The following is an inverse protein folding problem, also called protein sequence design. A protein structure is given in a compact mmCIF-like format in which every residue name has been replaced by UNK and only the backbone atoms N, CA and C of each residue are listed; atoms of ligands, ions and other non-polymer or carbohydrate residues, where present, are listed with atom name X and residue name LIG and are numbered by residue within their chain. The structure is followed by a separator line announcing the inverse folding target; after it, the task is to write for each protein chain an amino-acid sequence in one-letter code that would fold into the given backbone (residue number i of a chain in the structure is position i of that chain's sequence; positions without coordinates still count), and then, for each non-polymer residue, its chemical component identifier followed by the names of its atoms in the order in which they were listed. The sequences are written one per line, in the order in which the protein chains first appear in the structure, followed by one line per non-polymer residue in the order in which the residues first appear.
data_IF_740222250018
#
_entry.id   IF_740222250018
#
_cell.length_a   1.000
_cell.length_b   1.000
_cell.length_c   1.000
_cell.angle_alpha   90.00
_cell.angle_beta   90.00
_cell.angle_gamma   90.00
#
_symmetry.space_group_name_H-M   'P 1'
#
loop_
_entity.id
_entity.type
_entity.pdbx_description
1 polymer ?
#
# COMPACT_ATOMS: atom_id res chain seq x y z
N UNK A 1 8.82 11.98 -18.57
CA UNK A 1 9.68 11.27 -19.70
C UNK A 1 9.14 10.01 -18.95
N UNK A 2 8.70 9.36 -20.16
CA UNK A 2 9.12 7.51 -19.95
C UNK A 2 10.06 7.53 -20.38
N UNK A 3 10.72 6.36 -19.63
CA UNK A 3 12.15 5.96 -19.88
C UNK A 3 11.97 4.35 -20.56
N UNK A 4 12.88 4.39 -21.95
CA UNK A 4 12.52 3.60 -23.00
C UNK A 4 12.56 1.89 -21.90
N UNK A 5 12.80 1.56 -20.92
CA UNK A 5 12.88 0.71 -20.37
C UNK A 5 11.27 -0.20 -20.14
N UNK A 6 10.76 1.08 -20.55
CA UNK A 6 8.91 0.38 -19.97
C UNK A 6 8.75 -0.56 -21.36
N UNK A 7 9.01 -0.24 -22.57
CA UNK A 7 9.15 -1.03 -23.81
C UNK A 7 9.93 -2.48 -23.59
N UNK A 8 10.62 -2.79 -22.73
CA UNK A 8 10.97 -4.12 -22.56
C UNK A 8 9.80 -5.28 -22.68
N UNK A 9 9.26 -4.86 -22.17
CA UNK A 9 7.86 -6.06 -22.09
C UNK A 9 7.55 -6.10 -23.13
N UNK A 10 8.20 -5.63 -24.47
CA UNK A 10 7.27 -6.26 -25.48
C UNK A 10 8.56 -7.00 -26.10
N UNK A 11 9.00 -7.84 -25.47
CA UNK A 11 10.67 -8.72 -26.12
C UNK A 11 10.16 -10.15 -25.20
N UNK A 12 8.97 -10.25 -24.38
CA UNK A 12 8.55 -11.16 -23.68
C UNK A 12 8.59 -12.57 -24.09
N UNK A 13 7.97 -12.53 -25.22
CA UNK A 13 7.77 -13.82 -25.91
C UNK A 13 9.36 -14.33 -26.75
N UNK A 14 10.50 -13.03 -27.08
CA UNK A 14 12.14 -13.67 -27.32
C UNK A 14 12.83 -14.17 -25.88
N UNK A 15 12.50 -13.93 -24.91
CA UNK A 15 13.16 -14.70 -24.08
C UNK A 15 12.38 -15.80 -23.34
N UNK A 16 10.98 -15.62 -23.28
CA UNK A 16 10.35 -16.71 -22.54
C UNK A 16 10.34 -17.60 -23.39
N UNK A 17 10.41 -19.16 -22.60
CA UNK A 17 10.46 -20.25 -23.69
C UNK A 17 9.00 -21.07 -23.40
N UNK A 18 8.18 -20.68 -22.50
CA UNK A 18 7.11 -21.21 -21.33
C UNK A 18 5.59 -20.42 -23.00
N UNK A 19 4.62 -21.22 -23.11
CA UNK A 19 3.79 -21.00 -24.00
C UNK A 19 2.73 -19.41 -23.06
N UNK A 20 2.81 -19.64 -21.84
CA UNK A 20 2.75 -18.21 -21.35
C UNK A 20 3.23 -17.75 -20.47
N UNK A 21 3.29 -16.45 -19.47
CA UNK A 21 3.88 -15.86 -18.96
C UNK A 21 3.30 -14.73 -17.85
N UNK A 22 3.37 -14.42 -16.89
CA UNK A 22 3.08 -13.75 -16.06
C UNK A 22 3.98 -11.92 -16.42
N UNK A 23 3.25 -11.05 -16.63
CA UNK A 23 4.62 -9.53 -16.68
C UNK A 23 4.14 -9.47 -15.44
N UNK A 24 5.02 -8.49 -14.51
CA UNK A 24 4.32 -7.89 -13.00
C UNK A 24 5.51 -6.26 -13.54
N UNK A 25 5.33 -5.38 -13.29
CA UNK A 25 5.63 -3.89 -12.94
C UNK A 25 6.59 -4.04 -11.36
N UNK A 26 7.88 -3.13 -11.47
CA UNK A 26 8.76 -3.96 -10.36
C UNK A 26 8.27 -2.77 -8.81
N UNK A 27 7.00 -2.44 -9.31
CA UNK A 27 6.73 -1.74 -8.03
C UNK A 27 5.29 -2.29 -7.55
N UNK A 28 5.30 -3.47 -7.63
CA UNK A 28 3.88 -4.99 -7.12
C UNK A 28 5.10 -5.82 -6.46
N UNK A 29 3.88 -5.80 -5.34
CA UNK A 29 4.00 -7.00 -4.15
C UNK A 29 2.65 -8.20 -4.64
N UNK A 30 3.41 -9.66 -4.54
CA UNK A 30 2.36 -10.41 -4.83
C UNK A 30 2.72 -11.11 -3.34
N UNK A 31 1.29 -10.84 -2.45
CA UNK A 31 0.64 -11.69 -1.59
C UNK A 31 0.07 -12.71 -1.64
N UNK A 32 -0.89 -13.06 -2.67
CA UNK A 32 -1.95 -13.75 -2.13
C UNK A 32 -0.89 -15.24 -3.07
N UNK A 33 -2.63 -16.54 -3.63
CA UNK A 33 -2.01 -17.28 -4.88
C UNK A 33 -2.52 -16.60 -6.29
N UNK A 34 -1.65 -17.05 -7.29
CA UNK A 34 -1.77 -16.47 -8.08
C UNK A 34 -1.60 -18.06 -9.25
N UNK A 35 -1.84 -19.06 -8.60
CA UNK A 35 -1.66 -20.26 -9.62
C UNK A 35 -2.83 -19.99 -10.44
N UNK A 36 -3.94 -19.80 -9.67
CA UNK A 36 -5.42 -19.61 -10.82
C UNK A 36 -5.17 -18.93 -12.10
N UNK A 37 -4.40 -17.77 -12.16
CA UNK A 37 -4.26 -16.96 -13.23
C UNK A 37 -3.07 -17.91 -14.48
N UNK A 38 -2.46 -19.03 -14.21
CA UNK A 38 -1.90 -19.74 -15.28
C UNK A 38 -3.04 -20.72 -15.72
N UNK A 39 -3.68 -21.53 -15.21
CA UNK A 39 -4.56 -22.01 -14.99
C UNK A 39 -6.09 -21.23 -16.48
N UNK A 40 -6.11 -20.28 -16.62
CA UNK A 40 -7.18 -19.43 -17.02
C UNK A 40 -6.98 -19.79 -18.55
N UNK A 41 -8.24 -19.82 -19.35
CA UNK A 41 -8.06 -20.01 -20.81
C UNK A 41 -7.94 -18.07 -20.92
N UNK A 42 -7.18 -18.35 -22.40
CA UNK A 42 -7.21 -17.19 -23.00
C UNK A 42 -8.26 -16.58 -23.70
N UNK A 43 -9.02 -17.73 -24.14
CA UNK A 43 -10.46 -17.50 -25.56
C UNK A 43 -9.78 -16.93 -26.24
N UNK A 44 -8.48 -17.30 -27.52
CA UNK A 44 -8.23 -16.59 -28.61
C UNK A 44 -7.16 -15.53 -28.07
N UNK A 45 -7.78 -14.78 -26.74
CA UNK A 45 -6.92 -13.41 -26.99
C UNK A 45 -5.18 -13.92 -26.91
N UNK A 46 -4.50 -12.39 -26.96
CA UNK A 46 -3.42 -12.54 -26.74
C UNK A 46 -2.97 -12.54 -24.79
N UNK A 47 -3.99 -11.48 -24.26
CA UNK A 47 -3.50 -11.28 -22.93
C UNK A 47 -4.44 -11.77 -22.58
N UNK A 48 -4.18 -11.42 -20.93
CA UNK A 48 -5.51 -11.15 -19.73
C UNK A 48 -4.66 -10.28 -19.02
N UNK A 49 -5.48 -9.37 -18.60
CA UNK A 49 -5.26 -8.20 -17.54
C UNK A 49 -6.35 -7.48 -16.97
N UNK A 50 -6.09 -7.14 -15.90
CA UNK A 50 -6.99 -6.21 -15.14
C UNK A 50 -7.56 -5.17 -16.11
N UNK A 51 -8.97 -4.41 -16.01
CA UNK A 51 -9.13 -3.21 -16.76
C UNK A 51 -8.52 -2.00 -15.71
N UNK A 52 -8.32 -1.25 -16.46
CA UNK A 52 -7.44 0.22 -16.09
C UNK A 52 -8.67 0.60 -14.95
N UNK A 53 -8.23 1.39 -13.80
CA UNK A 53 -9.57 2.05 -13.32
C UNK A 53 -9.03 3.17 -13.16
N UNK A 54 -8.54 4.08 -14.22
CA UNK A 54 -8.62 5.51 -14.96
C UNK A 54 -9.83 5.91 -16.15
N UNK A 55 -9.25 4.50 -17.19
CA UNK A 55 -10.30 4.88 -18.33
C UNK A 55 -10.67 3.34 -18.70
N UNK A 56 -11.58 3.40 -19.06
CA UNK A 56 -12.62 2.43 -19.87
C UNK A 56 -12.21 2.20 -21.20
N UNK A 57 -12.89 0.94 -20.92
CA UNK A 57 -12.27 -0.33 -21.90
C UNK A 57 -10.99 -0.44 -22.33
N UNK A 58 -9.80 -0.05 -21.68
CA UNK A 58 -8.34 -0.70 -21.48
C UNK A 58 -7.80 -1.36 -20.09
N UNK A 59 -7.05 -1.84 -20.61
CA UNK A 59 -6.22 -2.47 -19.52
C UNK A 59 -5.13 -1.84 -19.09
N UNK A 60 -4.97 -2.12 -17.96
CA UNK A 60 -3.41 -1.63 -17.04
C UNK A 60 -2.67 -2.43 -17.44
N UNK A 61 -1.50 -1.96 -17.81
CA UNK A 61 -0.18 -2.96 -18.35
C UNK A 61 0.52 -3.16 -17.25
N UNK A 62 0.73 -2.83 -15.92
CA UNK A 62 1.31 -3.38 -14.80
C UNK A 62 1.49 -4.78 -14.40
N UNK A 63 -0.02 -5.64 -15.21
CA UNK A 63 0.40 -7.34 -14.83
C UNK A 63 -0.24 -7.78 -15.95
N UNK A 64 0.40 -8.60 -16.87
CA UNK A 64 -0.57 -9.19 -18.17
C UNK A 64 0.24 -10.50 -17.99
N UNK A 65 -1.04 -11.41 -17.55
CA UNK A 65 -0.89 -12.87 -18.27
C UNK A 65 -0.73 -12.58 -19.94
N UNK A 66 0.33 -12.98 -20.18
CA UNK A 66 0.71 -12.74 -21.70
C UNK A 66 0.72 -14.09 -22.94
N UNK A 67 -0.28 -14.89 -23.80
CA UNK A 67 0.00 -15.70 -24.73
C UNK A 67 1.06 -16.05 -25.59
N UNK A 68 2.26 -16.47 -24.98
CA UNK A 68 3.77 -16.52 -25.01
C UNK A 68 3.43 -17.22 -27.28
N UNK A 69 3.21 -18.15 -26.72
CA UNK A 69 3.02 -19.13 -28.03
C UNK A 69 2.18 -18.04 -28.97
N UNK A 70 1.30 -17.55 -28.85
CA UNK A 70 0.77 -16.63 -29.97
C UNK A 70 1.44 -15.36 -30.31
N UNK A 71 2.13 -14.97 -29.00
CA UNK A 71 2.87 -13.84 -29.45
C UNK A 71 3.99 -13.92 -30.48
N UNK A 72 4.57 -15.07 -30.43
CA UNK A 72 5.66 -15.78 -31.61
C UNK A 72 4.97 -15.70 -32.75
N UNK A 73 3.93 -16.81 -32.89
CA UNK A 73 3.25 -16.63 -33.74
C UNK A 73 2.97 -15.89 -34.89
N UNK A 74 2.65 -14.93 -34.02
CA UNK A 74 2.01 -13.53 -34.87
C UNK A 74 3.25 -12.50 -34.76
N UNK A 75 4.01 -12.54 -34.75
CA UNK A 75 5.30 -11.71 -34.60
C UNK A 75 4.95 -10.08 -33.89
N UNK A 76 4.72 -10.32 -32.53
CA UNK A 76 3.85 -9.40 -31.95
C UNK A 76 4.56 -8.45 -31.33
N UNK A 77 6.00 -8.66 -31.23
CA UNK A 77 7.33 -7.64 -30.54
C UNK A 77 7.40 -6.86 -31.51
N UNK A 78 7.58 -7.40 -32.82
CA UNK A 78 7.67 -6.77 -34.23
C UNK A 78 6.80 -5.75 -34.29
N UNK A 79 5.40 -6.22 -34.65
CA UNK A 79 4.19 -5.41 -34.57
C UNK A 79 3.91 -3.79 -33.54
N UNK A 80 4.24 -4.13 -32.10
CA UNK A 80 4.32 -3.35 -31.23
C UNK A 80 5.73 -2.25 -31.63
N UNK A 81 6.87 -2.70 -31.81
CA UNK A 81 7.90 -1.94 -32.09
C UNK A 81 7.00 -0.79 -33.63
N UNK A 82 6.88 -1.41 -34.75
CA UNK A 82 6.71 -0.58 -35.31
C UNK A 82 5.79 0.61 -35.47
N UNK A 83 4.36 0.10 -34.38
CA UNK A 83 3.42 0.90 -34.39
C UNK A 83 3.85 2.05 -33.36
N UNK A 84 4.73 2.07 -32.32
CA UNK A 84 5.80 2.79 -31.45
C UNK A 84 6.07 3.95 -32.14
N UNK A 85 6.62 3.13 -33.20
CA UNK A 85 7.41 4.37 -33.84
C UNK A 85 6.55 5.20 -34.45
N UNK A 86 5.51 4.17 -35.68
CA UNK A 86 4.45 5.39 -36.18
C UNK A 86 3.55 6.14 -35.19
N UNK A 87 2.93 5.86 -33.86
CA UNK A 87 2.11 6.76 -33.03
C UNK A 87 3.17 6.86 -31.76
N UNK A 88 3.75 7.42 -31.72
CA UNK A 88 4.99 7.75 -30.35
C UNK A 88 4.30 9.39 -29.94
N UNK A 89 4.05 10.01 -31.16
CA UNK A 89 3.62 11.19 -31.08
C UNK A 89 2.27 11.47 -30.55
N UNK A 90 1.43 10.36 -30.97
CA UNK A 90 -0.13 10.56 -31.03
C UNK A 90 -0.39 9.97 -29.23
N UNK A 91 0.42 8.86 -28.75
CA UNK A 91 0.33 7.70 -27.83
C UNK A 91 0.96 7.99 -26.64
N UNK A 92 0.68 7.98 -25.98
CA UNK A 92 1.53 7.85 -24.56
C UNK A 92 2.02 6.80 -24.64
N UNK A 93 3.04 6.56 -23.79
CA UNK A 93 3.88 4.95 -23.36
C UNK A 93 3.19 3.71 -23.43
N UNK A 94 3.70 2.96 -23.94
CA UNK A 94 3.72 1.97 -23.55
C UNK A 94 2.45 0.81 -23.33
N UNK A 95 1.72 1.40 -22.53
CA UNK A 95 0.48 1.17 -21.91
C UNK A 95 -0.70 1.36 -23.02
N UNK A 96 -0.29 2.54 -23.79
CA UNK A 96 -1.21 3.07 -24.88
C UNK A 96 -1.27 2.50 -26.00
N UNK A 97 -0.03 1.89 -25.97
CA UNK A 97 0.33 1.01 -27.95
C UNK A 97 0.32 -0.60 -27.17
N UNK A 98 -0.31 -0.99 -26.80
CA UNK A 98 -0.58 -1.87 -25.50
C UNK A 98 -2.14 -1.96 -25.93
N UNK A 99 -2.31 -1.45 -25.49
CA UNK A 99 -3.74 -1.37 -25.82
C UNK A 99 -4.76 -0.74 -27.42
N UNK A 100 -4.04 -0.03 -27.60
CA UNK A 100 -4.13 -0.24 -29.06
C UNK A 100 -3.71 -1.28 -30.17
N UNK A 101 -2.91 -2.10 -29.79
CA UNK A 101 -2.82 -3.21 -30.42
C UNK A 101 -3.46 -4.37 -30.41
N UNK A 102 -3.99 -4.47 -29.21
CA UNK A 102 -5.00 -5.15 -28.37
C UNK A 102 -5.98 -5.01 -28.30
N UNK A 103 -6.68 -3.59 -28.65
CA UNK A 103 -8.33 -3.50 -29.09
C UNK A 103 -9.31 -4.71 -28.85
N UNK A 104 -10.25 -5.46 -28.51
CA UNK A 104 -10.48 -5.80 -28.57
C UNK A 104 -10.23 -7.48 -28.25
N UNK A 105 -8.60 -7.29 -28.11
CA UNK A 105 -8.06 -8.94 -28.19
C UNK A 105 -7.27 -9.47 -26.97
N UNK A 106 -8.43 -8.94 -25.78
CA UNK A 106 -7.67 -9.22 -24.35
C UNK A 106 -8.87 -9.36 -23.64
N UNK A 107 -8.55 -10.61 -23.00
CA UNK A 107 -9.49 -11.08 -21.71
C UNK A 107 -9.56 -9.97 -20.48
N UNK A 108 -10.26 -10.03 -19.46
CA UNK A 108 -10.74 -9.41 -18.62
C UNK A 108 -10.59 -9.96 -17.26
N UNK A 109 -10.16 -9.87 -16.42
CA UNK A 109 -9.77 -10.97 -14.83
C UNK A 109 -9.84 -9.89 -13.67
N UNK A 110 -10.09 -10.36 -12.53
CA UNK A 110 -10.81 -9.61 -11.42
C UNK A 110 -9.44 -8.78 -10.86
N UNK A 111 -9.75 -7.55 -10.38
CA UNK A 111 -8.82 -6.60 -9.82
C UNK A 111 -7.88 -6.98 -9.08
N UNK A 112 -8.08 -8.41 -7.95
CA UNK A 112 -7.79 -8.89 -7.24
C UNK A 112 -6.55 -9.45 -7.97
N UNK A 113 -6.39 -9.46 -8.77
CA UNK A 113 -4.94 -9.86 -9.81
C UNK A 113 -4.28 -8.10 -10.28
N UNK A 114 -4.38 -7.35 -9.94
CA UNK A 114 -3.78 -6.04 -10.03
C UNK A 114 -4.50 -4.86 -8.86
N UNK A 115 -4.68 -5.16 -8.05
CA UNK A 115 -5.06 -4.10 -7.14
C UNK A 115 -4.32 -2.33 -7.32
N UNK A 116 -4.65 -1.56 -7.85
CA UNK A 116 -4.04 -0.60 -8.04
C UNK A 116 -4.05 0.12 -6.79
N UNK A 117 -3.44 0.43 -6.13
CA UNK A 117 -2.74 1.10 -4.84
C UNK A 117 -3.18 2.60 -5.33
N UNK A 118 -3.75 3.84 -4.23
CA UNK A 118 -4.50 5.22 -4.74
C UNK A 118 -5.44 5.64 -5.18
N UNK A 119 -5.96 4.61 -5.94
CA UNK A 119 -7.26 4.83 -6.95
C UNK A 119 -8.09 5.46 -5.70
N UNK A 120 -8.25 4.43 -4.78
CA UNK A 120 -9.40 5.12 -3.69
C UNK A 120 -9.64 6.63 -2.63
N UNK A 121 -7.86 7.11 -2.47
CA UNK A 121 -7.87 8.28 -2.39
C UNK A 121 -8.28 9.12 -3.74
N UNK A 122 -7.96 8.96 -4.63
CA UNK A 122 -8.15 9.57 -6.31
C UNK A 122 -9.45 9.76 -6.32
N UNK A 123 -10.24 8.85 -5.97
CA UNK A 123 -11.59 8.11 -6.23
C UNK A 123 -12.55 9.27 -5.32
N UNK A 124 -12.09 9.28 -4.10
CA UNK A 124 -12.82 10.15 -2.92
C UNK A 124 -12.57 11.69 -3.50
N UNK A 125 -11.16 12.16 -4.04
CA UNK A 125 -11.24 13.51 -4.07
C UNK A 125 -11.99 13.65 -5.53
N UNK A 126 -12.10 12.47 -6.59
CA UNK A 126 -12.92 13.00 -7.79
C UNK A 126 -14.62 12.81 -7.65
N UNK A 127 -14.36 12.41 -6.30
CA UNK A 127 -16.02 12.11 -5.95
C UNK A 127 -16.17 10.62 -6.84
N UNK A 128 -15.72 9.73 -7.21
CA UNK A 128 -16.00 8.21 -8.01
C UNK A 128 -15.78 7.06 -6.69
N UNK A 129 -17.04 6.82 -5.92
CA UNK A 129 -16.95 5.69 -5.48
C UNK A 129 -16.70 4.48 -6.09
N UNK A 130 -17.14 4.32 -7.45
CA UNK A 130 -17.15 2.95 -8.41
C UNK A 130 -15.44 2.60 -8.11
N UNK A 131 -14.61 3.84 -7.78
CA UNK A 131 -12.95 3.56 -8.13
C UNK A 131 -12.37 2.46 -6.83
N UNK A 132 -13.12 2.96 -6.48
CA UNK A 132 -12.54 1.97 -4.55
C UNK A 132 -13.49 1.31 -4.09
N UNK A 133 -14.49 1.25 -4.78
CA UNK A 133 -15.96 0.18 -3.87
C UNK A 133 -15.09 -1.38 -3.17
N UNK A 134 -13.89 -1.80 -4.25
CA UNK A 134 -13.26 -2.88 -3.34
C UNK A 134 -11.98 -2.67 -2.68
N UNK A 135 -11.65 -2.06 -2.64
CA UNK A 135 -10.36 -1.13 -1.73
C UNK A 135 -10.93 -0.42 -0.60
N UNK A 136 -12.21 -0.54 -0.13
CA UNK A 136 -12.98 -0.17 1.33
C UNK A 136 -13.29 -1.65 2.10
N UNK A 137 -13.77 -2.71 1.55
CA UNK A 137 -13.75 -3.70 2.01
C UNK A 137 -12.53 -3.92 2.64
N UNK A 138 -12.81 -4.29 4.27
CA UNK A 138 -11.42 -4.75 5.04
C UNK A 138 -11.29 -6.21 4.73
N UNK A 139 -12.32 -7.55 4.43
CA UNK A 139 -11.94 -8.27 4.24
C UNK A 139 -11.53 -8.35 2.84
N UNK A 140 -11.15 -7.26 1.91
CA UNK A 140 -10.83 -7.39 0.41
C UNK A 140 -9.02 -7.71 0.76
N UNK A 141 -8.76 -8.95 -0.11
CA UNK A 141 -7.02 -9.92 0.02
C UNK A 141 -7.05 -9.80 -1.40
N UNK A 142 -6.20 -8.73 -1.75
CA UNK A 142 -5.75 -8.76 -3.11
C UNK A 142 -4.77 -9.41 -3.27
N UNK A 143 -4.26 -10.53 -4.56
CA UNK A 143 -3.21 -11.31 -4.65
C UNK A 143 -1.79 -10.73 -4.90
N UNK A 144 -2.45 -9.22 -5.89
CA UNK A 144 -1.09 -8.89 -6.45
C UNK A 144 -1.29 -7.39 -6.00
N UNK A 145 -0.58 -6.86 -5.34
CA UNK A 145 -0.93 -5.36 -5.14
C UNK A 145 -0.03 -4.25 -6.27
N UNK A 146 -0.42 -3.65 -6.60
CA UNK A 146 0.56 -2.41 -7.46
C UNK A 146 0.33 -1.02 -6.79
N UNK A 147 1.41 -0.81 -6.46
CA UNK A 147 1.83 0.97 -6.08
C UNK A 147 1.93 1.37 -7.08
N UNK A 148 0.87 1.75 -8.02
CA UNK A 148 1.10 2.75 -9.11
C UNK A 148 1.30 3.99 -9.02
N UNK A 149 1.47 5.31 -10.11
CA UNK A 149 1.92 6.24 -9.73
C UNK A 149 3.07 6.81 -9.26
N UNK A 150 2.70 8.11 -8.58
CA UNK A 150 4.04 8.46 -7.93
C UNK A 150 4.45 8.31 -6.59
N UNK A 151 2.87 8.07 -5.65
CA UNK A 151 3.15 7.84 -4.51
C UNK A 151 3.59 6.17 -3.57
N UNK A 152 4.56 6.22 -4.30
CA UNK A 152 5.44 4.86 -3.76
C UNK A 152 5.77 4.98 -2.11
N UNK A 153 5.37 3.20 -1.72
CA UNK A 153 5.40 2.76 -0.46
C UNK A 153 6.81 2.84 0.37
N UNK A 154 8.07 3.22 -0.66
CA UNK A 154 9.29 3.74 -0.19
C UNK A 154 10.00 5.00 -0.15
N UNK A 155 8.75 5.79 -0.70
CA UNK A 155 8.36 7.63 -0.36
C UNK A 155 7.85 8.08 0.53
N UNK A 156 8.20 9.35 0.86
CA UNK A 156 7.82 9.98 1.91
C UNK A 156 6.39 9.98 2.08
N UNK A 157 5.59 10.20 0.36
CA UNK A 157 4.37 10.61 0.89
C UNK A 157 3.12 9.37 0.95
N UNK A 158 2.67 9.25 1.88
CA UNK A 158 2.28 7.72 2.37
C UNK A 158 0.35 7.98 1.84
N UNK A 159 0.10 8.38 1.43
CA UNK A 159 -1.09 7.79 0.61
C UNK A 159 -1.68 6.13 0.20
N UNK A 160 -0.71 5.65 0.11
CA UNK A 160 -1.00 4.45 -0.15
C UNK A 160 -1.41 3.38 0.81
N UNK A 161 -2.18 2.79 0.81
CA UNK A 161 -2.51 1.26 1.18
C UNK A 161 -1.73 0.19 1.33
N UNK A 162 -1.87 -0.74 2.09
CA UNK A 162 -0.61 -1.75 2.12
C UNK A 162 0.96 -1.77 1.93
N UNK A 163 1.21 -0.53 2.51
CA UNK A 163 2.77 0.16 2.87
C UNK A 163 3.42 -0.65 3.57
N UNK A 164 2.62 -0.99 4.74
CA UNK A 164 3.43 -2.02 5.64
C UNK A 164 3.68 -3.51 4.91
N UNK A 165 3.10 -3.73 3.74
CA UNK A 165 2.99 -5.21 3.39
C UNK A 165 4.50 -5.31 2.61
N UNK A 166 4.69 -3.73 1.61
CA UNK A 166 6.33 -3.61 1.06
C UNK A 166 7.15 -3.37 1.65
N UNK A 167 7.26 -2.66 2.80
CA UNK A 167 8.49 -2.41 4.05
C UNK A 167 7.98 -4.19 4.14
N UNK A 168 7.19 -4.70 4.94
CA UNK A 168 7.54 -6.55 5.28
C UNK A 168 8.40 -6.98 4.56
N UNK A 169 7.85 -7.26 2.96
CA UNK A 169 8.54 -7.72 1.98
C UNK A 169 10.32 -7.23 1.75
N UNK A 170 10.48 -6.25 1.70
CA UNK A 170 11.75 -5.68 1.38
C UNK A 170 12.50 -5.65 3.04
N UNK A 171 11.99 -6.17 3.80
CA UNK A 171 12.96 -6.62 4.96
C UNK A 171 13.21 -8.07 5.14
N UNK A 172 12.63 -8.80 4.20
CA UNK A 172 13.12 -9.97 4.39
C UNK A 172 14.18 -10.44 3.88
N UNK A 173 15.19 -11.43 4.78
CA UNK A 173 16.53 -11.67 3.94
C UNK A 173 16.04 -12.98 3.34
N UNK A 174 17.08 -13.53 2.67
CA UNK A 174 17.25 -14.97 1.89
C UNK A 174 17.17 -15.67 2.65
N UNK A 175 17.68 -16.09 3.82
CA UNK A 175 17.33 -17.18 4.75
C UNK A 175 16.03 -17.07 5.11
N UNK A 176 15.38 -15.75 5.77
CA UNK A 176 13.95 -16.05 6.23
C UNK A 176 13.22 -16.42 4.78
N UNK A 177 13.88 -16.34 3.72
CA UNK A 177 12.26 -16.67 2.66
C UNK A 177 12.67 -17.67 2.30
N UNK A 178 13.35 -18.56 2.28
CA UNK A 178 13.94 -20.06 1.96
C UNK A 178 13.59 -20.96 3.46
N UNK A 179 13.49 -20.45 4.07
CA UNK A 179 13.11 -21.36 5.56
C UNK A 179 11.77 -21.14 5.57
N UNK A 180 10.58 -20.37 4.93
CA UNK A 180 9.56 -20.19 4.59
C UNK A 180 8.90 -20.60 3.46
N UNK A 181 9.69 -21.73 2.70
CA UNK A 181 9.40 -22.24 1.25
C UNK A 181 8.90 -23.69 2.28
N UNK A 182 9.25 -24.33 3.30
CA UNK A 182 8.77 -25.39 3.79
C UNK A 182 7.34 -24.73 5.00
N UNK A 183 7.41 -23.58 5.22
CA UNK A 183 6.01 -23.60 6.34
C UNK A 183 5.66 -22.34 5.39
N UNK A 184 4.78 -22.54 4.60
CA UNK A 184 3.95 -21.61 3.86
C UNK A 184 2.63 -20.99 4.58
N UNK A 185 3.30 -19.23 4.90
CA UNK A 185 2.16 -18.79 5.54
C UNK A 185 1.07 -19.04 4.39
N UNK A 186 0.05 -19.48 4.81
CA UNK A 186 -1.07 -19.76 4.08
C UNK A 186 -2.19 -18.66 4.40
N UNK A 187 -1.93 -17.44 4.96
CA UNK A 187 -2.89 -16.50 5.02
C UNK A 187 -2.51 -15.22 5.51
N UNK A 188 -3.28 -14.26 4.81
CA UNK A 188 -2.71 -12.86 4.79
C UNK A 188 -2.84 -12.28 6.67
N UNK A 189 -3.42 -13.17 7.28
CA UNK A 189 -3.69 -13.24 8.59
C UNK A 189 -2.55 -13.18 9.59
N UNK A 190 -1.33 -14.09 9.02
CA UNK A 190 -0.41 -14.64 9.48
C UNK A 190 0.76 -13.75 9.26
N UNK A 191 0.93 -13.01 8.62
CA UNK A 191 1.97 -12.29 7.96
C UNK A 191 1.32 -10.79 8.81
N UNK A 192 0.17 -10.37 8.62
CA UNK A 192 0.17 -9.01 9.24
C UNK A 192 0.00 -8.94 11.15
N UNK A 193 0.31 -10.56 11.32
CA UNK A 193 0.46 -10.54 12.98
C UNK A 193 1.67 -10.05 13.49
N UNK A 194 2.74 -8.95 12.57
CA UNK A 194 3.60 -8.44 13.56
C UNK A 194 3.16 -7.22 14.10
N UNK A 195 2.00 -6.49 13.80
CA UNK A 195 1.21 -5.35 14.95
C UNK A 195 0.16 -6.08 15.79
N UNK A 196 -0.07 -6.21 16.52
CA UNK A 196 -1.11 -6.88 17.03
C UNK A 196 -2.17 -5.83 17.80
N UNK A 197 -1.92 -4.71 17.92
CA UNK A 197 -2.76 -3.60 18.63
C UNK A 197 -2.08 -2.04 17.84
N UNK A 198 -3.08 -1.26 17.49
CA UNK A 198 -2.96 -0.23 16.51
C UNK A 198 -3.07 1.36 17.70
N UNK A 199 -2.12 1.89 17.89
CA UNK A 199 -2.34 3.26 18.08
C UNK A 199 -2.28 4.20 16.82
N UNK A 200 -3.13 5.55 17.37
CA UNK A 200 -2.57 6.40 16.65
C UNK A 200 -2.28 8.43 17.15
N UNK A 201 -1.50 9.09 16.14
CA UNK A 201 -1.19 10.29 16.92
C UNK A 201 -1.68 11.58 16.15
N UNK A 202 -2.17 12.04 16.44
CA UNK A 202 -2.74 13.25 15.01
C UNK A 202 -1.71 14.49 15.66
N UNK A 203 -1.27 14.86 14.23
CA UNK A 203 -0.05 16.13 14.79
C UNK A 203 0.00 17.53 13.59
N UNK A 204 0.30 18.64 13.94
CA UNK A 204 0.45 19.72 13.09
C UNK A 204 1.87 20.28 13.06
N UNK A 205 3.21 19.54 13.70
CA UNK A 205 4.44 19.48 14.10
C UNK A 205 5.13 18.36 13.83
N UNK A 206 6.29 18.25 13.88
CA UNK A 206 7.46 17.41 13.87
C UNK A 206 7.84 16.91 15.05
N UNK A 207 7.56 17.71 16.34
CA UNK A 207 7.89 17.53 17.68
C UNK A 207 6.93 16.49 17.79
N UNK A 208 7.43 15.52 17.89
CA UNK A 208 6.67 14.45 18.91
C UNK A 208 7.66 13.83 20.25
N UNK A 209 6.88 13.59 21.28
CA UNK A 209 7.30 13.41 22.56
C UNK A 209 8.08 11.76 22.38
N UNK A 210 9.48 11.66 22.28
CA UNK A 210 10.17 10.08 22.30
C UNK A 210 9.48 9.33 21.79
N UNK A 211 8.98 9.63 20.19
CA UNK A 211 8.51 8.57 19.12
C UNK A 211 9.15 7.68 18.83
N UNK A 212 10.73 7.98 18.32
CA UNK A 212 11.66 6.97 18.31
C UNK A 212 12.13 5.93 19.06
N UNK A 213 11.95 6.14 20.16
CA UNK A 213 11.64 5.46 21.45
C UNK A 213 10.80 4.88 21.61
N UNK A 214 9.65 4.74 21.23
CA UNK A 214 8.25 4.11 21.40
C UNK A 214 7.92 3.40 20.46
N UNK A 215 8.40 3.71 19.53
CA UNK A 215 8.59 2.75 17.71
C UNK A 215 9.09 1.55 18.19
N UNK A 216 10.73 1.86 18.68
CA UNK A 216 11.67 1.25 18.74
C UNK A 216 11.06 0.10 20.20
N UNK A 217 10.81 0.49 21.30
CA UNK A 217 10.04 -0.61 22.20
C UNK A 217 9.30 -1.05 22.18
N UNK A 218 8.33 -0.87 21.04
CA UNK A 218 6.68 -1.39 20.74
C UNK A 218 6.64 -2.04 19.90
N UNK A 219 7.14 -2.89 19.39
CA UNK A 219 6.99 -4.05 17.82
C UNK A 219 5.84 -4.56 17.74
N UNK A 220 5.17 -4.50 18.65
CA UNK A 220 3.72 -5.39 18.49
C UNK A 220 2.42 -4.03 18.23
N UNK A 221 2.61 -3.05 18.44
CA UNK A 221 1.91 -1.86 18.74
C UNK A 221 2.23 -1.31 17.10
N UNK A 222 1.16 -1.48 16.14
CA UNK A 222 1.22 0.06 14.98
C UNK A 222 1.02 0.99 15.06
N UNK A 223 1.78 2.25 15.10
CA UNK A 223 1.94 3.29 14.90
C UNK A 223 0.99 4.12 13.85
N UNK A 224 0.15 4.65 13.50
CA UNK A 224 -0.71 5.25 12.84
C UNK A 224 0.32 7.25 13.08
N UNK A 225 0.20 7.82 12.36
CA UNK A 225 0.79 9.43 12.55
C UNK A 225 0.21 9.97 11.57
N UNK A 226 -0.89 11.20 11.75
CA UNK A 226 -1.97 11.68 10.64
C UNK A 226 -0.83 13.12 10.73
N UNK A 227 -1.13 13.65 9.92
CA UNK A 227 -0.87 15.56 9.99
C UNK A 227 -1.47 15.64 8.44
N UNK A 228 -2.56 16.83 8.51
CA UNK A 228 -3.06 17.92 7.90
C UNK A 228 -1.70 18.71 6.35
N UNK A 229 -0.75 18.07 6.90
CA UNK A 229 0.62 18.61 5.96
C UNK A 229 1.59 17.66 5.98
N UNK A 230 2.51 17.73 5.16
CA UNK A 230 3.76 16.75 4.63
C UNK A 230 4.70 17.08 6.03
N UNK A 231 4.59 15.86 6.22
CA UNK A 231 5.56 15.84 7.48
C UNK A 231 7.43 16.23 7.20
N UNK A 232 7.69 16.58 8.39
CA UNK A 232 9.51 16.80 8.24
C UNK A 232 10.29 15.94 8.80
N UNK A 233 11.62 16.09 7.97
CA UNK A 233 12.36 15.08 7.99
C UNK A 233 12.73 14.02 9.05
N UNK A 234 12.66 14.28 10.29
CA UNK A 234 11.97 13.69 11.56
C UNK A 234 11.32 12.69 11.44
N UNK A 235 10.22 12.87 11.17
CA UNK A 235 9.01 12.24 11.40
C UNK A 235 9.26 11.18 10.08
N UNK A 236 9.42 11.70 9.23
CA UNK A 236 9.73 11.08 7.63
C UNK A 236 10.62 9.98 7.73
N UNK A 237 11.53 10.17 8.61
CA UNK A 237 12.77 9.15 8.74
C UNK A 237 11.90 7.83 9.74
N UNK A 238 10.77 7.62 10.24
CA UNK A 238 10.30 6.71 10.97
C UNK A 238 9.66 5.78 9.94
N UNK A 239 9.42 6.53 8.53
CA UNK A 239 9.19 5.61 7.31
C UNK A 239 9.61 4.22 7.41
N UNK A 240 11.28 4.10 8.12
CA UNK A 240 11.67 2.51 7.97
C UNK A 240 11.24 1.88 8.68
N UNK A 241 10.80 2.36 9.77
CA UNK A 241 9.78 1.36 10.86
C UNK A 241 8.59 0.84 10.36
N UNK A 242 8.21 -0.86 10.19
CA UNK A 242 7.41 -1.74 9.88
C UNK A 242 6.21 -1.60 10.72
N UNK A 243 6.44 -1.35 11.76
CA UNK A 243 4.75 -0.61 12.74
C UNK A 243 4.56 0.90 12.74
N UNK A 244 5.08 1.38 11.54
CA UNK A 244 4.92 2.64 11.11
C UNK A 244 3.91 3.16 10.10
N UNK A 245 3.07 3.99 10.39
CA UNK A 245 2.60 4.60 8.95
C UNK A 245 2.25 5.88 9.10
N UNK A 246 2.44 6.55 8.12
CA UNK A 246 2.60 7.92 8.08
C UNK A 246 1.59 8.79 7.32
N UNK A 247 0.56 9.62 7.57
CA UNK A 247 -0.38 10.03 6.72
C UNK A 247 -0.67 11.54 6.47
N UNK A 248 0.37 12.19 5.82
CA UNK A 248 0.44 12.97 5.21
C UNK A 248 -1.06 13.81 4.67
N UNK A 249 -1.27 15.10 4.66
CA UNK A 249 -2.93 15.52 4.23
C UNK A 249 -3.88 14.32 4.12
N UNK A 250 -3.82 13.91 5.58
CA UNK A 250 -4.97 12.49 5.74
C UNK A 250 -6.21 13.14 4.96
N UNK A 251 -7.15 11.93 4.55
CA UNK A 251 -8.73 12.13 4.62
C UNK A 251 -9.31 11.70 6.07
N UNK A 252 -10.30 11.84 5.65
CA UNK A 252 -11.58 11.46 6.65
C UNK A 252 -12.30 10.62 6.77
N UNK A 253 -11.37 9.79 5.66
CA UNK A 253 -11.76 8.40 5.21
C UNK A 253 -10.91 7.46 6.24
N UNK A 254 -9.27 7.90 6.01
CA UNK A 254 -8.36 7.19 6.07
C UNK A 254 -8.14 7.80 7.92
N UNK A 255 -8.22 8.61 8.71
CA UNK A 255 -8.55 9.05 9.73
C UNK A 255 -9.43 7.62 10.52
N UNK A 256 -11.03 7.61 10.26
CA UNK A 256 -12.00 6.92 10.60
C UNK A 256 -11.96 5.32 10.39
N UNK A 257 -10.92 4.89 9.25
CA UNK A 257 -10.75 3.58 9.10
C UNK A 257 -9.89 3.17 10.72
N UNK A 258 -8.63 3.93 10.67
CA UNK A 258 -7.60 3.33 11.47
C UNK A 258 -8.59 3.86 13.01
N UNK A 259 -8.92 5.09 13.20
CA UNK A 259 -9.92 5.22 14.73
C UNK A 259 -10.53 3.96 15.12
N UNK A 260 -11.86 3.51 13.50
CA UNK A 260 -12.05 2.17 13.80
C UNK A 260 -11.63 0.66 14.69
N UNK A 261 -10.16 1.04 14.55
CA UNK A 261 -9.75 -0.54 14.60
C UNK A 261 -8.56 0.14 15.72
N UNK A 262 -8.69 1.20 16.09
CA UNK A 262 -8.34 1.82 17.62
C UNK A 262 -7.91 1.30 18.68
N UNK A 263 -6.72 0.60 19.49
CA UNK A 263 -6.64 0.19 20.47
C UNK A 263 -6.30 1.16 21.86
N UNK A 264 -5.65 2.18 21.81
CA UNK A 264 -5.78 3.10 22.34
C UNK A 264 -5.11 4.36 21.31
N UNK A 265 -4.78 5.62 22.35
CA UNK A 265 -4.45 6.57 21.59
C UNK A 265 -3.20 7.05 22.20
N UNK A 266 -2.20 7.68 21.71
CA UNK A 266 -0.77 8.45 21.81
C UNK A 266 -1.01 10.00 21.81
N UNK A 267 -1.26 10.67 22.81
CA UNK A 267 -1.53 11.72 22.72
C UNK A 267 0.30 12.63 23.32
N UNK A 268 1.14 13.04 22.48
CA UNK A 268 2.55 13.21 22.74
C UNK A 268 3.53 14.26 21.74
N UNK A 269 2.19 14.81 20.95
CA UNK A 269 2.54 16.16 20.09
C UNK A 269 2.55 17.36 20.94
N UNK A 270 3.30 18.26 20.93
CA UNK A 270 3.88 19.36 21.55
C UNK A 270 2.85 20.29 21.17
N UNK A 271 2.14 20.56 20.11
CA UNK A 271 1.46 21.77 19.84
C UNK A 271 0.06 21.95 19.65
N UNK A 272 -0.96 22.10 18.74
CA UNK A 272 -2.37 21.88 18.90
C UNK A 272 -2.97 20.67 19.20
N UNK A 273 -4.09 20.07 19.63
CA UNK A 273 -5.31 19.11 19.68
C UNK A 273 -5.59 19.58 17.79
N UNK A 274 -5.33 18.31 17.17
CA UNK A 274 -5.74 18.21 16.04
C UNK A 274 -7.69 17.63 15.88
N UNK A 275 -8.47 18.71 15.27
CA UNK A 275 -9.77 17.79 14.91
C UNK A 275 -10.72 17.36 16.14
N UNK A 276 -10.23 17.53 16.91
CA UNK A 276 -10.74 17.34 18.42
C UNK A 276 -10.70 15.89 18.57
N UNK A 277 -9.36 15.06 18.81
CA UNK A 277 -9.47 14.02 18.22
C UNK A 277 -9.29 13.47 19.81
N UNK A 278 -9.21 14.01 21.37
CA UNK A 278 -9.22 14.15 22.38
C UNK A 278 -10.35 13.36 22.68
N UNK A 279 -11.79 14.38 21.95
CA UNK A 279 -12.93 14.13 22.54
C UNK A 279 -13.91 12.69 21.49
N UNK A 280 -12.88 12.84 20.37
CA UNK A 280 -13.47 11.06 19.66
C UNK A 280 -13.08 10.33 20.42
N UNK A 281 -11.80 10.28 20.90
CA UNK A 281 -11.35 9.01 21.40
C UNK A 281 -11.58 8.57 22.47
N UNK A 282 -12.12 9.49 23.24
CA UNK A 282 -13.09 9.27 24.43
C UNK A 282 -14.95 8.95 23.69
N UNK A 283 -15.43 9.42 23.16
CA UNK A 283 -16.55 8.76 22.72
C UNK A 283 -16.43 7.09 22.18
N UNK A 284 -14.96 6.99 21.50
CA UNK A 284 -14.80 5.54 21.16
C UNK A 284 -14.21 4.54 22.81
N UNK A 285 -13.91 5.31 23.79
CA UNK A 285 -14.42 4.84 24.85
C UNK A 285 -12.47 3.94 24.78
N UNK A 286 -11.81 4.53 24.27
CA UNK A 286 -10.57 4.34 24.14
C UNK A 286 -9.51 4.73 25.56
N UNK A 287 -8.52 4.33 25.85
CA UNK A 287 -7.74 4.91 26.71
C UNK A 287 -6.90 5.59 25.93
N UNK A 288 -5.98 6.80 26.50
CA UNK A 288 -5.53 7.54 26.51
C UNK A 288 -4.22 7.66 26.58
N UNK A 289 -3.06 7.53 26.41
CA UNK A 289 -1.80 7.48 27.38
C UNK A 289 -0.83 9.35 26.55
N UNK A 290 -0.27 10.04 27.56
CA UNK A 290 -0.02 11.22 27.46
C UNK A 290 1.40 11.55 28.01
N UNK A 291 2.57 12.34 27.43
CA UNK A 291 3.12 12.46 28.33
C UNK A 291 2.57 13.99 29.33
N UNK A 292 3.14 14.26 30.32
CA UNK A 292 2.61 15.26 31.10
C UNK A 292 2.98 17.04 30.52
N UNK A 293 3.91 16.76 29.81
CA UNK A 293 4.07 18.48 28.73
C UNK A 293 3.42 18.30 27.05
N UNK A 294 2.96 17.08 26.97
CA UNK A 294 1.81 16.95 25.88
C UNK A 294 0.67 16.71 25.93
N UNK A 295 -0.13 16.70 27.15
CA UNK A 295 -1.52 16.35 26.86
C UNK A 295 -2.65 17.40 26.61
N UNK A 296 -3.23 17.39 25.74
CA UNK A 296 -4.08 18.01 25.75
C UNK A 296 -5.84 17.77 26.29
N UNK A 297 -5.55 16.95 27.23
CA UNK A 297 -6.68 16.28 27.79
C UNK A 297 -7.41 17.15 28.87
N UNK A 298 -8.02 17.99 28.98
CA UNK A 298 -8.77 18.99 29.92
C UNK A 298 -9.61 17.94 31.08
N UNK A 299 -10.08 17.21 30.22
CA UNK A 299 -10.90 16.33 31.41
C UNK A 299 -10.31 15.15 32.63
N UNK A 300 -8.79 15.37 32.31
CA UNK A 300 -7.99 14.28 33.59
C UNK A 300 -8.60 12.84 33.03
N UNK A 301 -8.99 12.64 31.73
CA UNK A 301 -9.35 10.94 31.85
C UNK A 301 -7.78 10.10 31.12
N UNK A 302 -6.75 10.99 30.79
CA UNK A 302 -5.92 10.33 30.15
C UNK A 302 -4.78 10.12 31.13
N UNK A 303 -4.41 8.52 30.84
CA UNK A 303 -3.00 8.42 31.92
C UNK A 303 -1.73 9.03 31.53
N UNK A 304 -1.58 10.20 32.74
CA UNK A 304 -0.26 11.24 32.22
C UNK A 304 0.86 10.51 33.10
N UNK A 305 2.14 10.37 32.13
CA UNK A 305 3.35 9.84 32.25
C UNK A 305 4.51 11.32 32.35
N UNK A 306 5.50 10.52 33.08
CA UNK A 306 6.58 11.84 32.90
C UNK A 306 6.92 12.21 31.59
N UNK A 307 7.63 12.86 31.36
CA UNK A 307 8.30 13.26 30.09
C UNK A 307 10.04 12.75 29.47
N UNK A 308 10.50 12.86 31.27
CA UNK A 308 11.44 12.61 31.70
C UNK A 308 11.66 11.11 31.42
N UNK A 309 10.96 10.43 32.07
CA UNK A 309 11.28 8.46 31.98
C UNK A 309 10.19 7.97 30.64
N UNK A 310 10.58 8.18 29.90
CA UNK A 310 10.02 7.32 28.46
C UNK A 310 9.79 6.15 28.90
N UNK A 311 10.53 5.03 29.61
CA UNK A 311 10.13 3.96 29.74
C UNK A 311 9.05 4.04 30.72
N UNK A 312 8.17 4.24 31.63
CA UNK A 312 7.04 4.43 32.42
C UNK A 312 6.13 3.89 31.20
N UNK A 313 6.32 4.94 29.96
CA UNK A 313 4.64 4.67 28.80
C UNK A 313 5.18 3.22 27.84
N UNK A 314 6.61 2.78 27.77
CA UNK A 314 6.34 1.58 27.08
C UNK A 314 5.84 0.97 28.09
N UNK A 315 6.51 1.12 29.80
CA UNK A 315 5.40 -0.01 30.60
C UNK A 315 4.27 0.04 31.03
N UNK A 316 3.97 1.30 30.78
CA UNK A 316 2.22 1.64 30.99
C UNK A 316 1.78 0.75 29.39
N UNK A 317 2.54 0.80 28.56
CA UNK A 317 1.21 0.30 27.06
C UNK A 317 1.59 -0.58 27.21
N UNK A 318 2.32 -1.46 27.66
CA UNK A 318 2.60 -3.14 27.74
C UNK A 318 1.79 -4.01 28.59
N UNK A 319 1.63 -3.11 29.90
CA UNK A 319 0.80 -3.72 31.25
C UNK A 319 -0.56 -3.55 30.28
N UNK A 320 -0.86 -2.26 29.52
CA UNK A 320 -2.01 -2.46 29.07
C UNK A 320 -2.85 -3.42 27.76
N UNK A 321 -1.54 -3.97 26.97
CA UNK A 321 -1.81 -4.91 25.94
C UNK A 321 -1.76 -6.10 26.56
N UNK A 322 -1.22 -6.40 27.49
CA UNK A 322 -0.93 -8.17 28.31
C UNK A 322 0.14 -8.29 28.20
N UNK A 323 1.71 -8.01 28.43
CA UNK A 323 3.07 -8.38 28.28
C UNK A 323 3.85 -7.58 29.33
#
# INVERSE_FOLDING_TARGET
HIKYMTYFRYFIAEFVKEDRAVYLDCDMVIHGNINPLFQKDFEGNYIIAVPDGWYKNIFNAGMMMVNVHKWKTDNICQNLLELTAEKHQEIYGDQGVLNLLFENKWKKVSPHYNFMVGLDTLGYWAQKPEWFLNSWDENYKPAIIHFEGKDKPWNDSLKTRYRELWWFYNGLDWQTILSQVDNKPTTFSEIATVSLFHTAIFTDTHELEHIEYLVEKLPNVHFHIFAHSYFGPRVQALNHFLNVSLYPNYTPYQSQEVLSKLDFYLDINHNHEIDNIISKVHNLSKPIFAFENTSHDTNNRSQILPSTEPKEMVEAIRQFIGE
#
